data_IF_849448418051
#
_entry.id   IF_849448418051
#
_cell.length_a   1.000
_cell.length_b   1.000
_cell.length_c   1.000
_cell.angle_alpha   90.00
_cell.angle_beta   90.00
_cell.angle_gamma   90.00
#
_symmetry.space_group_name_H-M   'P 1'
#
loop_
_entity.id
_entity.type
_entity.pdbx_description
1 polymer ?
#
# COMPACT_ATOMS: atom_id res chain seq x y z
N UNK A 1 14.26 -7.15 27.34
CA UNK A 1 13.83 -8.63 28.00
C UNK A 1 12.84 -8.77 26.85
N UNK A 2 11.74 -8.20 27.30
CA UNK A 2 10.16 -8.60 26.34
C UNK A 2 10.35 -9.01 25.09
N UNK A 3 11.43 -7.80 24.41
CA UNK A 3 11.39 -7.88 22.70
C UNK A 3 12.13 -8.57 22.10
N UNK A 4 13.32 -9.13 22.87
CA UNK A 4 14.12 -10.07 22.77
C UNK A 4 13.60 -11.45 22.45
N UNK A 5 12.74 -12.02 23.57
CA UNK A 5 11.65 -12.96 23.98
C UNK A 5 10.95 -13.23 22.61
N UNK A 6 10.54 -12.23 22.19
CA UNK A 6 9.37 -12.29 21.75
C UNK A 6 10.15 -12.74 19.85
N UNK A 7 11.11 -12.00 19.77
CA UNK A 7 12.16 -12.39 18.59
C UNK A 7 12.78 -13.44 18.59
N UNK A 8 12.85 -14.44 19.72
CA UNK A 8 13.51 -15.63 19.65
C UNK A 8 12.41 -16.90 19.30
N UNK A 9 11.35 -16.58 19.42
CA UNK A 9 10.27 -17.67 19.36
C UNK A 9 9.86 -17.48 17.79
N UNK A 10 10.12 -15.95 17.16
CA UNK A 10 9.92 -15.94 15.60
C UNK A 10 10.41 -16.14 14.71
N UNK A 11 10.93 -16.88 14.14
CA UNK A 11 12.39 -17.41 13.19
C UNK A 11 12.18 -16.74 12.03
N UNK A 12 11.09 -16.30 11.43
CA UNK A 12 10.60 -15.93 10.09
C UNK A 12 10.22 -14.20 10.20
N UNK A 13 9.97 -13.36 11.18
CA UNK A 13 8.85 -12.31 10.95
C UNK A 13 9.63 -10.92 12.07
N UNK A 14 9.16 -10.39 11.23
CA UNK A 14 9.53 -8.77 11.42
C UNK A 14 8.64 -8.45 12.48
N UNK A 15 8.92 -7.59 13.53
CA UNK A 15 7.96 -7.04 15.02
C UNK A 15 7.51 -5.87 14.57
N UNK A 16 6.28 -5.00 15.18
CA UNK A 16 6.42 -4.18 15.31
C UNK A 16 5.25 -3.48 16.20
N UNK A 17 5.35 -2.28 16.57
CA UNK A 17 4.76 -1.54 18.04
C UNK A 17 4.27 -0.51 17.53
N UNK A 18 2.98 -0.08 18.66
CA UNK A 18 2.40 1.21 17.96
C UNK A 18 3.83 2.81 18.78
N UNK A 19 3.86 3.70 17.83
CA UNK A 19 4.44 4.68 18.26
C UNK A 19 3.77 6.09 18.98
N UNK A 20 4.81 6.47 19.35
CA UNK A 20 4.20 8.20 19.99
C UNK A 20 5.28 9.15 19.14
N UNK A 21 4.85 10.59 18.40
CA UNK A 21 5.52 11.09 18.23
C UNK A 21 5.99 12.67 19.64
N UNK A 22 7.37 13.13 18.96
CA UNK A 22 7.84 14.34 19.96
C UNK A 22 8.33 14.90 18.59
N UNK A 23 7.71 16.47 18.66
CA UNK A 23 6.41 16.70 19.22
C UNK A 23 5.32 16.04 18.50
N UNK A 24 4.24 16.26 19.92
CA UNK A 24 2.98 15.44 19.77
C UNK A 24 2.16 16.10 18.62
N UNK A 25 1.68 15.34 17.79
CA UNK A 25 0.60 15.93 16.71
C UNK A 25 1.68 15.92 15.60
N UNK A 26 2.51 15.72 14.88
CA UNK A 26 4.18 15.32 13.90
C UNK A 26 3.34 14.25 13.09
N UNK A 27 2.97 14.43 11.83
CA UNK A 27 2.48 13.49 11.12
C UNK A 27 1.73 12.64 11.47
N UNK A 28 0.80 13.29 11.96
CA UNK A 28 -0.66 12.54 12.87
C UNK A 28 -1.69 11.78 11.98
N UNK A 29 -1.55 11.73 10.42
CA UNK A 29 -2.35 10.92 10.23
C UNK A 29 -1.66 9.77 10.14
N UNK A 30 -0.08 9.61 9.44
CA UNK A 30 0.53 8.46 9.09
C UNK A 30 0.25 7.74 10.35
N UNK A 31 0.85 8.86 11.77
CA UNK A 31 0.85 7.91 12.90
C UNK A 31 -0.64 7.39 13.63
N UNK A 32 -1.73 7.82 13.19
CA UNK A 32 -2.79 7.25 13.16
C UNK A 32 -2.72 5.83 12.50
N UNK A 33 -2.63 5.88 11.00
CA UNK A 33 -2.26 4.50 10.50
C UNK A 33 -1.66 3.68 10.81
N UNK A 34 -0.36 3.88 10.95
CA UNK A 34 0.53 3.24 11.80
C UNK A 34 -0.14 2.42 13.01
N UNK A 35 -0.36 3.17 14.26
CA UNK A 35 -1.07 2.31 15.17
C UNK A 35 -2.42 1.48 15.08
N UNK A 36 -3.06 2.10 14.02
CA UNK A 36 -4.35 1.26 14.26
C UNK A 36 -4.19 -0.11 13.32
N UNK A 37 -3.17 -0.39 12.55
CA UNK A 37 -3.16 -1.16 11.34
C UNK A 37 -3.17 -2.40 12.31
N UNK A 38 -4.43 -3.86 11.66
CA UNK A 38 -4.31 -5.07 12.69
C UNK A 38 -3.20 -5.81 11.86
N UNK A 39 -2.88 -7.08 12.76
CA UNK A 39 -1.86 -8.06 12.47
C UNK A 39 -1.99 -8.56 10.81
N UNK A 40 -3.38 -8.77 10.35
CA UNK A 40 -3.90 -8.98 8.93
C UNK A 40 -3.11 -7.64 7.77
N UNK A 41 -3.99 -6.27 8.70
CA UNK A 41 -3.22 -5.22 7.92
C UNK A 41 -2.02 -5.07 7.42
N UNK A 42 -0.64 -5.73 8.28
CA UNK A 42 0.53 -5.66 7.79
C UNK A 42 0.71 -6.11 6.80
N UNK A 43 0.17 -6.94 6.37
CA UNK A 43 0.77 -7.74 4.90
C UNK A 43 -0.56 -7.05 3.85
N UNK A 44 -1.78 -7.09 3.95
CA UNK A 44 -2.64 -6.49 3.32
C UNK A 44 -2.08 -4.60 2.63
N UNK A 45 -1.90 -3.87 3.76
CA UNK A 45 -1.36 -2.16 3.19
C UNK A 45 0.15 -2.22 3.28
N UNK A 46 0.18 -2.87 2.78
CA UNK A 46 2.08 -2.62 2.17
C UNK A 46 2.10 -1.93 0.56
N UNK A 47 1.20 -1.89 0.47
CA UNK A 47 0.77 -1.21 -0.93
C UNK A 47 0.30 0.34 -0.68
N UNK A 48 0.27 0.94 0.58
CA UNK A 48 -0.21 2.57 0.80
C UNK A 48 1.20 3.37 0.40
N UNK A 49 0.73 4.57 0.35
CA UNK A 49 2.00 5.72 0.15
C UNK A 49 2.56 6.17 1.13
N UNK A 50 2.44 5.46 2.77
CA UNK A 50 2.53 5.78 4.01
C UNK A 50 4.28 4.36 4.30
N UNK A 51 5.05 4.15 3.24
CA UNK A 51 5.84 3.22 3.62
C UNK A 51 5.81 2.14 4.03
N UNK A 52 6.90 1.58 4.63
CA UNK A 52 6.36 -0.33 4.93
C UNK A 52 5.75 -0.26 6.22
N UNK A 53 4.83 -1.46 6.27
CA UNK A 53 3.43 -1.23 7.38
C UNK A 53 4.41 -1.18 9.10
N UNK A 54 5.42 -1.82 8.59
CA UNK A 54 6.25 -1.05 9.89
C UNK A 54 7.59 -0.22 9.93
N UNK A 55 7.18 0.45 10.80
CA UNK A 55 8.35 1.75 10.66
C UNK A 55 9.66 1.83 11.60
N UNK A 56 10.52 2.18 10.74
CA UNK A 56 12.06 2.24 11.31
C UNK A 56 12.10 3.50 12.73
N UNK A 57 12.63 3.08 13.49
CA UNK A 57 13.63 1.50 14.13
C UNK A 57 12.20 0.61 14.71
N UNK A 58 11.60 0.55 14.04
CA UNK A 58 10.26 -0.44 15.51
C UNK A 58 10.74 -1.76 14.36
N UNK A 59 11.40 -2.27 14.08
CA UNK A 59 11.34 -3.57 13.25
C UNK A 59 12.21 -4.36 13.49
N UNK A 60 12.23 -5.79 14.29
CA UNK A 60 13.66 -6.23 14.63
C UNK A 60 13.60 -7.72 13.68
N UNK A 61 14.38 -8.40 13.71
CA UNK A 61 14.14 -9.70 12.27
C UNK A 61 15.44 -10.21 13.50
N UNK A 62 15.41 -11.61 12.69
CA UNK A 62 16.62 -12.39 13.04
C UNK A 62 17.88 -12.03 12.57
N UNK A 63 18.77 -12.39 13.31
CA UNK A 63 20.24 -11.88 12.21
C UNK A 63 20.23 -13.08 10.68
N UNK A 64 20.01 -14.30 11.55
CA UNK A 64 19.57 -14.56 10.08
C UNK A 64 18.88 -14.50 8.96
N UNK A 65 17.74 -14.23 9.26
CA UNK A 65 16.62 -13.83 8.17
C UNK A 65 17.29 -12.37 7.71
N UNK A 66 17.78 -11.61 8.42
CA UNK A 66 18.62 -10.51 7.79
C UNK A 66 19.67 -11.03 6.90
N UNK A 67 20.59 -12.16 6.84
CA UNK A 67 21.24 -12.44 6.05
C UNK A 67 20.77 -13.60 5.22
N UNK A 68 19.69 -13.72 5.22
CA UNK A 68 18.10 -14.47 4.27
C UNK A 68 17.84 -13.36 3.39
N UNK A 69 17.55 -12.46 3.39
CA UNK A 69 16.94 -11.36 3.19
C UNK A 69 18.21 -10.77 2.03
N UNK A 70 18.89 -10.13 2.48
CA UNK A 70 20.14 -9.87 1.94
C UNK A 70 20.50 -8.23 2.50
N UNK A 71 21.95 -7.42 2.38
CA UNK A 71 21.93 -6.03 2.72
C UNK A 71 21.05 -5.19 2.65
N UNK A 72 20.91 -3.75 2.95
CA UNK A 72 20.69 -3.22 2.77
C UNK A 72 20.85 -2.33 1.36
N UNK A 73 20.38 -1.73 0.43
CA UNK A 73 20.77 -1.18 -1.17
C UNK A 73 21.45 -0.12 -0.50
N UNK A 74 23.08 -0.03 -0.62
CA UNK A 74 23.51 1.18 -0.71
C UNK A 74 23.74 2.00 -1.99
N UNK A 75 23.21 2.14 -2.64
CA UNK A 75 23.00 2.90 -4.21
C UNK A 75 23.37 4.53 -3.74
N UNK A 76 22.89 5.03 -2.83
CA UNK A 76 23.06 6.35 -2.18
C UNK A 76 21.86 7.34 -2.19
N UNK A 77 21.77 8.55 -2.00
CA UNK A 77 20.53 9.52 -1.92
C UNK A 77 20.05 9.20 -2.66
N UNK A 78 18.44 8.85 -2.32
CA UNK A 78 17.11 8.77 -2.68
C UNK A 78 16.94 7.51 -3.18
N UNK A 79 18.03 6.67 -2.70
CA UNK A 79 17.31 5.23 -2.70
C UNK A 79 16.33 4.61 -1.02
N UNK A 80 15.33 4.15 -1.57
CA UNK A 80 14.33 3.69 0.01
C UNK A 80 14.85 2.43 0.27
N UNK A 81 16.15 2.53 0.61
CA UNK A 81 16.46 1.51 1.43
C UNK A 81 15.93 0.26 2.19
N UNK A 82 14.98 1.04 3.28
CA UNK A 82 13.94 -0.09 3.94
C UNK A 82 12.82 -0.33 3.54
N UNK A 83 12.25 0.55 2.18
CA UNK A 83 11.07 -0.10 1.62
C UNK A 83 11.65 -1.62 0.39
N UNK A 84 13.02 -1.37 -0.14
CA UNK A 84 13.34 -2.53 -0.81
C UNK A 84 13.96 -3.43 -0.07
N UNK A 85 14.24 -3.24 1.16
CA UNK A 85 14.79 -4.45 2.07
C UNK A 85 13.10 -4.69 2.38
N UNK A 86 12.36 -4.39 3.26
CA UNK A 86 10.56 -4.85 3.66
C UNK A 86 10.29 -5.65 2.56
N UNK A 87 10.03 -5.35 0.90
CA UNK A 87 9.57 -5.70 0.16
C UNK A 87 10.47 -7.42 -0.59
N UNK A 88 11.84 -6.73 0.00
CA UNK A 88 12.63 -8.53 -0.48
C UNK A 88 12.51 -9.76 0.34
N UNK A 89 11.79 -9.04 1.67
CA UNK A 89 11.45 -9.71 3.15
C UNK A 89 10.57 -10.43 2.67
N UNK A 90 9.12 -9.78 2.28
CA UNK A 90 8.34 -10.52 1.89
C UNK A 90 8.35 -11.04 0.87
N UNK A 91 8.84 -10.95 -0.16
CA UNK A 91 9.10 -12.23 -1.42
C UNK A 91 9.52 -13.41 -0.62
N UNK A 92 10.65 -13.04 -0.11
CA UNK A 92 10.60 -14.73 0.53
C UNK A 92 10.15 -15.46 1.71
N UNK A 93 9.03 -14.58 1.53
CA UNK A 93 8.01 -15.33 2.62
C UNK A 93 8.28 -15.03 4.06
N UNK A 94 8.54 -13.72 4.36
CA UNK A 94 8.53 -13.05 6.00
C UNK A 94 7.37 -12.79 5.84
N UNK A 95 7.57 -13.27 7.50
CA UNK A 95 6.06 -12.43 8.21
C UNK A 95 6.14 -11.40 8.73
N UNK A 96 5.36 -10.54 9.18
CA UNK A 96 5.02 -9.74 10.39
C UNK A 96 4.21 -9.97 11.18
N UNK A 97 4.67 -9.99 12.57
CA UNK A 97 4.24 -9.71 13.73
C UNK A 97 3.61 -8.10 14.89
N UNK A 98 2.56 -8.14 15.20
CA UNK A 98 2.37 -7.05 15.71
C UNK A 98 2.35 -7.19 17.22
N UNK A 99 3.36 -6.05 17.78
CA UNK A 99 2.99 -6.05 19.49
C UNK A 99 2.40 -5.04 20.03
N UNK A 100 1.18 -5.25 20.66
CA UNK A 100 0.03 -3.75 20.99
C UNK A 100 0.63 -3.53 21.91
N UNK A 101 1.75 -3.03 22.74
CA UNK A 101 2.31 -2.25 23.36
C UNK A 101 3.19 -0.92 23.14
N UNK A 102 3.37 0.26 23.39
CA UNK A 102 3.30 1.46 22.64
C UNK A 102 5.37 1.54 23.01
N UNK A 103 6.46 0.95 22.30
CA UNK A 103 7.66 0.58 23.01
C UNK A 103 8.41 1.75 21.79
N UNK A 104 8.06 2.87 21.43
CA UNK A 104 8.98 3.96 20.87
C UNK A 104 8.25 4.99 20.96
N UNK A 105 9.30 6.00 20.94
CA UNK A 105 8.73 7.35 20.55
C UNK A 105 10.04 7.73 19.74
N UNK A 106 9.19 8.39 18.44
CA UNK A 106 9.69 8.87 17.49
C UNK A 106 10.17 10.33 17.56
N UNK A 107 11.23 10.66 17.33
CA UNK A 107 11.15 12.24 16.97
C UNK A 107 11.47 12.83 15.82
N UNK A 108 10.69 13.63 15.34
CA UNK A 108 10.67 14.58 14.59
C UNK A 108 11.21 15.50 14.35
N UNK A 109 11.86 16.09 13.65
CA UNK A 109 12.87 17.21 12.91
C UNK A 109 12.47 17.51 11.15
N UNK A 110 12.54 18.73 11.46
CA UNK A 110 12.51 18.99 9.83
C UNK A 110 13.83 19.07 8.91
N UNK A 111 14.81 18.44 9.62
CA UNK A 111 16.07 17.65 8.85
C UNK A 111 16.23 16.63 8.34
N UNK A 112 14.93 15.80 8.38
CA UNK A 112 14.85 14.44 8.21
C UNK A 112 15.74 14.31 6.09
N UNK A 113 16.50 12.81 6.67
CA UNK A 113 16.61 12.80 5.71
C UNK A 113 15.41 12.54 4.29
N UNK A 114 14.67 12.29 4.24
CA UNK A 114 13.46 10.95 3.68
C UNK A 114 12.96 12.29 2.44
N UNK A 115 13.77 13.78 2.63
CA UNK A 115 13.46 14.58 1.71
C UNK A 115 14.02 14.08 -0.08
N UNK A 116 14.98 13.31 -0.05
CA UNK A 116 15.60 12.71 -0.83
C UNK A 116 15.01 11.61 -1.67
N UNK A 117 14.32 11.08 -1.21
CA UNK A 117 13.49 10.09 -2.60
C UNK A 117 11.85 10.32 -2.59
N UNK A 118 11.99 10.64 -4.07
CA UNK A 118 11.27 11.13 -4.40
C UNK A 118 9.76 10.20 -4.79
N UNK A 119 8.49 11.02 -4.76
CA UNK A 119 7.17 10.08 -4.46
C UNK A 119 6.79 9.44 -5.77
N UNK A 120 7.64 9.64 -7.17
CA UNK A 120 7.32 8.82 -8.29
C UNK A 120 8.65 7.56 -8.16
N UNK A 121 9.57 7.63 -7.39
CA UNK A 121 10.25 6.23 -7.38
C UNK A 121 9.53 5.70 -5.97
N UNK A 122 9.05 5.45 -5.03
CA UNK A 122 8.04 5.21 -3.70
C UNK A 122 6.82 4.78 -4.93
N UNK A 123 6.12 5.65 -5.87
CA UNK A 123 5.10 4.94 -6.93
C UNK A 123 5.34 4.15 -7.70
N UNK A 124 6.76 3.92 -8.36
CA UNK A 124 7.03 3.07 -8.82
C UNK A 124 7.03 1.33 -8.36
N UNK A 125 7.87 1.58 -7.40
CA UNK A 125 8.25 0.46 -6.25
C UNK A 125 6.91 -0.49 -6.02
N UNK A 126 5.67 0.71 -5.61
CA UNK A 126 4.41 -0.07 -5.46
C UNK A 126 3.73 -0.34 -6.10
N UNK A 127 3.86 -0.07 -7.49
CA UNK A 127 2.89 -0.74 -8.53
C UNK A 127 3.56 -1.92 -8.95
N UNK A 128 5.02 -1.86 -8.96
CA UNK A 128 5.79 -3.11 -9.37
C UNK A 128 5.31 -4.43 -8.16
N UNK A 129 5.42 -4.03 -7.16
CA UNK A 129 5.04 -4.96 -6.11
C UNK A 129 3.44 -5.19 -6.24
N UNK A 130 3.04 -4.22 -6.07
CA UNK A 130 1.33 -4.58 -6.47
C UNK A 130 0.96 -5.87 -7.67
N UNK A 131 1.42 -5.37 -8.66
CA UNK A 131 1.57 -5.85 -9.85
C UNK A 131 2.32 -7.60 -10.05
N UNK A 132 3.38 -7.43 -8.91
CA UNK A 132 3.93 -8.99 -8.45
C UNK A 132 3.02 -9.43 -7.39
N UNK A 133 2.76 -9.10 -6.64
CA UNK A 133 1.69 -10.01 -5.63
C UNK A 133 0.04 -10.10 -5.26
N UNK A 134 -0.48 -9.22 -6.39
CA UNK A 134 -1.64 -9.00 -6.27
C UNK A 134 -2.02 -9.57 -7.94
N UNK A 135 -1.90 -8.34 -8.61
CA UNK A 135 -2.12 -8.35 -10.17
C UNK A 135 -2.06 -9.76 -10.82
N UNK A 136 -0.62 -10.20 -10.47
CA UNK A 136 -0.65 -11.71 -10.91
C UNK A 136 -1.10 -12.55 -10.91
N UNK A 137 -2.09 -12.63 -9.81
CA UNK A 137 -3.22 -13.51 -9.21
C UNK A 137 -4.33 -13.55 -9.91
N UNK A 138 -5.14 -12.00 -10.40
CA UNK A 138 -5.98 -11.97 -10.67
C UNK A 138 -6.32 -11.95 -12.27
N UNK A 139 -7.47 -12.11 -12.79
CA UNK A 139 -7.41 -12.42 -13.85
C UNK A 139 -8.07 -10.99 -14.28
N UNK A 140 -8.86 -10.31 -13.88
CA UNK A 140 -9.59 -9.22 -13.92
C UNK A 140 -9.77 -8.65 -12.55
N UNK A 141 -9.78 -6.98 -12.89
CA UNK A 141 -9.55 -6.06 -11.80
C UNK A 141 -10.93 -4.93 -11.94
N UNK A 142 -11.05 -3.94 -10.83
CA UNK A 142 -12.00 -2.87 -10.76
C UNK A 142 -10.93 -1.66 -9.96
N UNK A 143 -10.49 -0.66 -10.66
CA UNK A 143 -10.13 0.41 -10.00
C UNK A 143 -11.18 1.36 -9.13
N UNK A 144 -11.16 1.35 -7.71
CA UNK A 144 -11.85 2.54 -7.24
C UNK A 144 -12.00 3.79 -7.42
N UNK A 145 -12.22 4.83 -8.36
CA UNK A 145 -11.30 5.95 -8.35
C UNK A 145 -11.25 6.38 -9.74
N UNK A 146 -12.51 7.02 -10.27
CA UNK A 146 -12.59 7.03 -11.63
C UNK A 146 -11.73 8.62 -12.08
N UNK A 147 -10.99 9.00 -10.82
CA UNK A 147 -10.22 9.89 -10.43
C UNK A 147 -8.50 10.01 -10.66
N UNK A 148 -8.27 11.30 -10.74
CA UNK A 148 -6.22 11.04 -11.14
C UNK A 148 -5.17 10.43 -10.48
N UNK A 149 -5.64 9.56 -9.18
CA UNK A 149 -4.89 8.32 -8.46
C UNK A 149 -5.03 7.12 -8.98
N UNK A 150 -6.63 6.97 -9.15
CA UNK A 150 -6.69 5.38 -10.38
C UNK A 150 -6.39 5.82 -11.47
N UNK A 151 -6.31 6.71 -12.53
CA UNK A 151 -5.97 6.92 -13.67
C UNK A 151 -4.43 6.81 -13.46
N UNK A 152 -3.53 7.48 -13.04
CA UNK A 152 -2.83 7.37 -12.65
C UNK A 152 -2.38 5.86 -12.80
N UNK A 153 -2.54 4.86 -11.61
CA UNK A 153 -2.29 3.81 -11.54
C UNK A 153 -2.57 2.83 -13.00
N UNK A 154 -3.75 3.14 -13.22
CA UNK A 154 -4.00 2.69 -14.54
C UNK A 154 -2.73 2.34 -15.82
N UNK A 155 -2.32 3.77 -15.96
CA UNK A 155 -1.43 4.10 -16.84
C UNK A 155 0.38 3.79 -16.20
N UNK A 156 0.04 3.56 -14.58
CA UNK A 156 1.60 3.10 -14.53
C UNK A 156 1.39 1.24 -14.90
N UNK A 157 0.51 0.97 -15.08
CA UNK A 157 0.21 -0.47 -15.00
C UNK A 157 1.43 -1.22 -16.29
N UNK A 158 1.63 -2.41 -16.14
CA UNK A 158 1.98 -3.27 -17.75
C UNK A 158 1.20 -3.41 -18.89
N UNK A 159 1.09 -3.63 -19.73
CA UNK A 159 -0.01 -3.45 -20.49
C UNK A 159 -1.12 -4.85 -20.56
N UNK A 160 -0.30 -6.10 -20.03
CA UNK A 160 -0.92 -7.03 -19.36
C UNK A 160 -1.93 -7.00 -17.99
N UNK A 161 -1.63 -6.38 -17.43
CA UNK A 161 -2.22 -5.58 -16.53
C UNK A 161 -3.26 -4.65 -16.62
N UNK A 162 -2.87 -3.59 -17.52
CA UNK A 162 -4.08 -2.82 -18.09
C UNK A 162 -5.26 -3.35 -18.83
N UNK A 163 -4.87 -4.62 -19.08
CA UNK A 163 -6.13 -5.21 -20.25
C UNK A 163 -7.06 -5.89 -19.29
N UNK A 164 -6.12 -6.42 -17.66
CA UNK A 164 -7.07 -6.79 -16.53
C UNK A 164 -8.36 -5.85 -15.75
N UNK A 165 -7.86 -4.40 -16.48
CA UNK A 165 -8.93 -3.70 -15.63
C UNK A 165 -10.08 -3.21 -16.59
N UNK A 166 -11.38 -4.13 -15.95
CA UNK A 166 -12.79 -4.11 -16.72
C UNK A 166 -13.53 -2.62 -16.58
N UNK A 167 -13.46 -2.34 -15.27
CA UNK A 167 -14.00 -0.90 -14.59
C UNK A 167 -12.92 0.05 -14.07
N UNK A 168 -13.34 1.62 -13.39
CA UNK A 168 -13.28 1.90 -12.72
C UNK A 168 -14.90 2.33 -12.07
N UNK A 169 -14.91 2.54 -10.74
CA UNK A 169 -15.93 2.93 -10.12
C UNK A 169 -15.72 4.15 -9.68
N UNK A 170 -16.44 4.52 -9.12
CA UNK A 170 -16.68 6.01 -8.19
C UNK A 170 -17.93 6.02 -7.35
N UNK A 171 -18.07 7.46 -6.48
CA UNK A 171 -19.02 7.24 -6.09
C UNK A 171 -19.89 8.99 -6.57
N UNK A 172 -18.63 9.79 -7.19
CA UNK A 172 -18.87 11.05 -8.13
C UNK A 172 -19.97 10.99 -9.48
N UNK A 173 -21.03 11.29 -9.32
CA UNK A 173 -21.71 11.60 -10.19
C UNK A 173 -21.53 12.01 -11.36
N UNK A 174 -20.49 13.18 -11.36
CA UNK A 174 -20.07 13.82 -12.48
C UNK A 174 -19.42 12.60 -13.28
N UNK A 175 -18.39 11.69 -12.90
CA UNK A 175 -17.30 10.89 -13.05
C UNK A 175 -17.99 9.84 -13.78
N UNK A 176 -19.54 9.43 -12.80
CA UNK A 176 -20.26 7.96 -13.75
C UNK A 176 -21.03 8.36 -14.64
N UNK A 177 -21.41 9.79 -14.94
CA UNK A 177 -22.37 10.35 -15.97
C UNK A 177 -21.41 10.85 -17.30
N UNK A 178 -20.00 10.18 -17.10
CA UNK A 178 -19.03 10.63 -17.88
C UNK A 178 -19.28 9.30 -18.97
N UNK A 179 -19.51 8.01 -18.38
CA UNK A 179 -19.61 6.63 -18.63
C UNK A 179 -18.13 6.01 -19.07
N UNK A 180 -17.04 6.38 -19.74
CA UNK A 180 -15.92 5.72 -19.66
C UNK A 180 -14.64 6.90 -19.54
N UNK A 181 -13.50 6.06 -19.19
CA UNK A 181 -11.98 6.71 -19.37
C UNK A 181 -11.21 6.29 -21.08
N UNK A 182 -11.13 7.36 -21.66
CA UNK A 182 -10.26 6.81 -22.56
C UNK A 182 -8.65 6.89 -22.55
N UNK A 183 -7.75 6.16 -22.23
CA UNK A 183 -6.42 6.56 -22.14
C UNK A 183 -5.96 7.11 -23.80
N UNK A 184 -5.73 8.23 -23.37
CA UNK A 184 -5.38 9.18 -24.72
C UNK A 184 -3.92 8.80 -25.33
N UNK A 185 -2.89 8.44 -24.75
CA UNK A 185 -1.73 8.23 -23.90
C UNK A 185 -1.38 7.14 -24.95
N UNK A 186 -2.25 6.34 -24.61
CA UNK A 186 -2.05 4.58 -25.47
C UNK A 186 -1.73 4.77 -27.11
N UNK A 187 -0.75 3.84 -27.40
CA UNK A 187 -0.27 2.89 -28.58
C UNK A 187 -1.05 2.57 -29.01
N UNK A 188 -2.13 1.51 -28.14
CA UNK A 188 -3.04 0.66 -28.79
C UNK A 188 -4.28 1.47 -29.76
N UNK A 189 -4.90 0.52 -31.01
CA UNK A 189 -5.61 1.14 -31.93
C UNK A 189 -6.66 0.07 -31.97
N UNK A 190 -8.08 0.48 -31.57
CA UNK A 190 -8.84 1.64 -30.91
C UNK A 190 -7.84 1.97 -29.46
N UNK A 191 -8.19 3.29 -29.23
CA UNK A 191 -7.23 3.64 -27.81
C UNK A 191 -8.56 2.92 -26.74
N UNK A 192 -7.76 2.33 -25.60
CA UNK A 192 -8.38 1.83 -24.25
C UNK A 192 -9.32 2.49 -23.81
N UNK A 193 -10.71 1.69 -24.24
CA UNK A 193 -12.04 2.94 -23.31
C UNK A 193 -12.47 2.07 -22.19
N UNK A 194 -12.48 2.29 -21.31
CA UNK A 194 -12.92 1.71 -19.46
C UNK A 194 -13.74 2.13 -19.26
N UNK A 195 -14.84 1.58 -19.12
CA UNK A 195 -16.78 1.79 -18.41
C UNK A 195 -15.79 2.70 -16.58
N UNK A 196 -16.69 3.57 -16.57
CA UNK A 196 -16.94 4.13 -15.42
C UNK A 196 -18.61 3.79 -14.45
N UNK A 197 -18.18 3.03 -13.35
CA UNK A 197 -19.64 2.22 -13.08
C UNK A 197 -19.83 3.39 -11.67
N UNK A 198 -20.83 3.34 -11.27
CA UNK A 198 -20.94 3.28 -9.31
C UNK A 198 -20.55 2.01 -9.33
N UNK A 199 -20.33 2.35 -7.78
CA UNK A 199 -19.21 1.83 -7.14
C UNK A 199 -20.26 0.39 -6.53
N UNK A 200 -21.79 0.35 -6.76
CA UNK A 200 -22.71 -0.56 -6.31
C UNK A 200 -22.77 -1.75 -7.77
N UNK A 201 -22.59 -0.64 -8.99
CA UNK A 201 -22.13 -1.94 -10.10
C UNK A 201 -21.43 -2.32 -10.40
N UNK A 202 -20.29 -2.24 -9.76
CA UNK A 202 -18.76 -2.67 -10.14
C UNK A 202 -18.56 -4.47 -9.37
N UNK A 203 -18.08 -5.04 -9.82
CA UNK A 203 -17.62 -6.34 -9.36
C UNK A 203 -16.08 -6.50 -8.62
N UNK A 204 -16.03 -7.23 -8.16
CA UNK A 204 -14.72 -7.30 -7.35
C UNK A 204 -14.14 -8.21 -8.10
N UNK A 205 -12.40 -8.38 -8.08
CA UNK A 205 -12.41 -7.13 -7.11
C UNK A 205 -11.67 -6.41 -7.68
N UNK A 206 -11.32 -5.68 -5.87
CA UNK A 206 -10.91 -3.71 -6.34
C UNK A 206 -9.54 -3.60 -6.14
N UNK A 207 -9.04 -2.91 -6.53
CA UNK A 207 -7.64 -2.00 -6.17
C UNK A 207 -8.62 -0.57 -5.94
N UNK A 208 -8.51 0.07 -4.63
CA UNK A 208 -9.09 1.08 -4.06
C UNK A 208 -7.82 2.07 -3.97
N UNK A 209 -8.40 3.19 -4.90
CA UNK A 209 -7.08 4.38 -5.25
C UNK A 209 -7.95 5.60 -3.80
N UNK A 210 -8.52 5.32 -3.05
CA UNK A 210 -9.42 6.42 -2.39
C UNK A 210 -8.30 6.34 -1.15
N UNK A 211 -8.38 7.71 -0.86
CA UNK A 211 -7.30 8.13 0.50
C UNK A 211 -7.92 7.87 1.88
N UNK A 212 -7.40 6.88 2.75
CA UNK A 212 -8.06 6.63 3.43
C UNK A 212 -8.13 7.85 4.63
N UNK A 213 -8.68 7.98 5.62
CA UNK A 213 -9.28 8.88 6.47
C UNK A 213 -9.14 9.99 6.27
N UNK A 214 -9.73 10.51 4.76
CA UNK A 214 -10.39 11.71 4.10
C UNK A 214 -11.92 11.81 3.85
N UNK A 215 -12.98 10.65 3.69
CA UNK A 215 -14.19 10.45 3.36
C UNK A 215 -14.77 10.19 4.39
N UNK A 216 -14.39 10.28 5.70
CA UNK A 216 -15.11 10.41 7.51
C UNK A 216 -15.95 9.06 7.15
N UNK A 217 -15.42 7.81 7.16
CA UNK A 217 -15.75 6.65 7.54
C UNK A 217 -16.92 6.02 6.24
N UNK A 218 -16.83 7.17 4.96
CA UNK A 218 -17.82 6.89 3.85
C UNK A 218 -17.36 5.50 3.10
N UNK A 219 -16.13 5.50 2.90
CA UNK A 219 -15.65 4.71 1.78
C UNK A 219 -15.69 3.06 2.67
N UNK A 220 -15.27 3.00 3.91
CA UNK A 220 -15.45 2.09 4.66
C UNK A 220 -16.95 1.52 4.91
N UNK A 221 -17.82 2.41 4.88
CA UNK A 221 -19.46 2.05 4.73
C UNK A 221 -19.88 1.22 3.61
N UNK A 222 -18.98 1.85 2.50
CA UNK A 222 -19.84 1.64 1.38
C UNK A 222 -18.72 0.27 1.10
N UNK A 223 -17.65 -0.30 1.27
CA UNK A 223 -17.01 -1.99 1.41
C UNK A 223 -17.95 -2.61 1.96
N UNK A 224 -18.21 -2.19 3.60
CA UNK A 224 -18.88 -3.09 3.87
C UNK A 224 -20.34 -3.75 3.48
N UNK A 225 -20.84 -2.30 2.58
CA UNK A 225 -21.84 -2.72 1.94
C UNK A 225 -22.20 -3.53 0.72
N UNK A 226 -20.90 -3.45 0.41
CA UNK A 226 -20.42 -4.51 -0.85
C UNK A 226 -20.05 -6.00 -0.27
N UNK A 227 -19.98 -6.32 1.02
CA UNK A 227 -19.09 -7.55 1.78
C UNK A 227 -17.87 -8.09 1.43
N UNK A 228 -17.32 -6.55 0.95
CA UNK A 228 -15.86 -7.15 0.48
C UNK A 228 -15.18 -6.89 1.70
N UNK A 229 -13.94 -8.40 1.58
CA UNK A 229 -12.96 -8.86 2.57
C UNK A 229 -11.69 -7.72 2.10
N UNK A 230 -11.24 -7.53 3.24
CA UNK A 230 -9.68 -7.03 2.40
C UNK A 230 -8.77 -7.89 2.37
N UNK A 231 -7.77 -8.13 1.35
CA UNK A 231 -6.59 -9.04 1.21
C UNK A 231 -7.13 -9.86 0.27
N UNK A 232 -8.53 -10.17 0.28
CA UNK A 232 -9.29 -11.18 -0.78
C UNK A 232 -10.03 -10.33 -1.98
N UNK A 233 -11.12 -9.51 -2.01
CA UNK A 233 -11.83 -8.90 -2.98
C UNK A 233 -11.10 -7.48 -3.10
N UNK A 234 -10.58 -6.91 -2.22
CA UNK A 234 -9.76 -6.26 -2.46
C UNK A 234 -8.66 -5.53 -1.27
N UNK A 235 -7.60 -4.52 -2.70
CA UNK A 235 -6.37 -3.85 -1.40
C UNK A 235 -6.28 -2.38 -2.12
N UNK A 236 -6.08 -1.87 -0.58
CA UNK A 236 -5.77 -0.20 -0.87
C UNK A 236 -4.11 -0.38 -1.29
N UNK A 237 -4.47 0.95 -2.40
CA UNK A 237 -3.71 1.75 -2.94
C UNK A 237 -3.41 3.32 -2.94
N UNK A 238 -3.21 3.73 -2.09
CA UNK A 238 -3.61 5.37 -1.68
C UNK A 238 -2.14 5.84 -1.03
#
# INVERSE_FOLDING_TARGET
IFLWFACSTMHLSSTKTPVRRLPEGSTERYTRWINTLTQEQLITQVFTSHGPTVIMPTWFCSRKWFQEVGSFDEGGKGVPEDLLFFYQSLRRGGGLTRVDECLLVYRYHDNAATHSVTEETIWRLRVDFLQERVLSRWENVTVWNAGKQGRKLYRSLSATNQRKVKAFCDVDENKIHKGFYTYEESKERPKPKIPILHYTAAAAPFIVCVKLDMTGGVLEANLNSLQLKEGIDYYHFN
#
